data_IF_691309798349
#
_entry.id   IF_691309798349
#
_cell.length_a   1.000
_cell.length_b   1.000
_cell.length_c   1.000
_cell.angle_alpha   90.00
_cell.angle_beta   90.00
_cell.angle_gamma   90.00
#
_symmetry.space_group_name_H-M   'P 1'
#
loop_
_entity.id
_entity.type
_entity.pdbx_description
1 polymer ?
#
# COMPACT_ATOMS: atom_id res chain seq x y z
N UNK A 1 -8.09 1.05 -15.30
CA UNK A 1 -7.39 0.60 -14.55
C UNK A 1 -7.05 1.69 -13.86
N UNK A 2 -6.93 1.45 -12.54
CA UNK A 2 -6.37 2.95 -11.28
C UNK A 2 -5.61 2.42 -10.18
N UNK A 3 -4.72 3.68 -10.31
CA UNK A 3 -4.11 4.25 -9.10
C UNK A 3 -3.75 4.66 -8.09
N UNK A 4 -3.66 4.50 -6.77
CA UNK A 4 -3.90 5.17 -5.44
C UNK A 4 -2.89 5.34 -4.66
N UNK A 5 -2.58 6.34 -4.21
CA UNK A 5 -1.70 6.68 -2.58
C UNK A 5 -2.54 6.96 -1.83
N UNK A 6 -1.81 5.70 -0.84
CA UNK A 6 -2.52 6.37 0.55
C UNK A 6 -1.19 6.59 1.36
N UNK A 7 -2.13 7.81 2.20
CA UNK A 7 -1.36 8.67 2.28
C UNK A 7 -1.66 8.44 4.61
N UNK A 8 -0.10 8.21 4.95
CA UNK A 8 -0.02 7.24 6.38
C UNK A 8 0.01 5.83 6.47
N UNK A 9 1.07 5.60 7.35
CA UNK A 9 1.08 3.99 7.75
C UNK A 9 0.51 3.81 9.20
N UNK A 10 -0.34 4.21 9.49
CA UNK A 10 -1.48 3.86 10.85
C UNK A 10 -2.23 2.62 10.50
N UNK A 11 -3.04 2.10 11.59
CA UNK A 11 -4.01 1.15 11.68
C UNK A 11 -4.74 1.43 10.65
N UNK A 12 -5.71 1.94 10.06
CA UNK A 12 -6.34 2.24 9.35
C UNK A 12 -5.75 2.56 7.33
N UNK A 13 -4.63 3.15 7.58
CA UNK A 13 -4.08 2.99 6.51
C UNK A 13 -3.49 1.50 5.88
N UNK A 14 -3.38 0.85 7.28
CA UNK A 14 -2.81 -0.63 6.79
C UNK A 14 -3.88 -1.70 6.39
N UNK A 15 -5.10 -1.06 6.96
CA UNK A 15 -6.70 -1.53 6.52
C UNK A 15 -7.14 -1.22 5.02
N UNK A 16 -6.98 0.09 4.74
CA UNK A 16 -7.15 0.48 3.27
C UNK A 16 -6.20 -0.70 2.56
N UNK A 17 -4.99 -0.75 2.19
CA UNK A 17 -4.40 -1.06 1.40
C UNK A 17 -4.10 -2.33 1.96
N UNK A 18 -5.10 -3.18 2.41
CA UNK A 18 -5.34 -4.77 1.81
C UNK A 18 -6.31 -4.98 1.51
N UNK A 19 -7.74 -3.75 1.26
CA UNK A 19 -8.43 -3.54 0.90
C UNK A 19 -8.47 -2.96 -0.66
N UNK A 20 -7.77 -2.69 -0.58
CA UNK A 20 -7.42 -2.02 -2.73
C UNK A 20 -6.72 -3.19 -3.09
N UNK A 21 -5.36 -3.62 -2.75
CA UNK A 21 -4.81 -4.90 -2.75
C UNK A 21 -5.69 -6.25 -3.18
N UNK A 22 -6.88 -6.44 -2.35
CA UNK A 22 -7.52 -6.98 -2.91
C UNK A 22 -8.70 -7.21 -4.14
N UNK A 23 -8.71 -6.14 -4.70
CA UNK A 23 -9.14 -5.93 -5.63
C UNK A 23 -8.14 -5.23 -7.06
N UNK A 24 -7.72 -6.34 -7.39
CA UNK A 24 -6.19 -5.97 -8.26
C UNK A 24 -7.33 -5.72 -10.14
N UNK A 25 -8.66 -5.93 -10.25
CA UNK A 25 -9.40 -5.35 -11.32
C UNK A 25 -9.94 -3.80 -11.16
N UNK A 26 -9.38 -3.56 -10.19
CA UNK A 26 -9.96 -1.89 -10.06
C UNK A 26 -8.96 -0.91 -10.08
N UNK A 27 -7.21 -1.63 -8.79
CA UNK A 27 -6.45 -0.84 -8.77
C UNK A 27 -5.26 -1.78 -8.96
N UNK A 28 -4.28 -1.24 -9.78
CA UNK A 28 -3.49 -1.72 -10.76
C UNK A 28 -1.78 -1.40 -10.37
N UNK A 29 -2.04 -0.38 -8.85
CA UNK A 29 -0.72 -0.26 -8.46
C UNK A 29 -1.22 0.76 -7.01
N UNK A 30 -0.23 0.53 -6.26
CA UNK A 30 -0.49 0.98 -4.52
C UNK A 30 0.87 1.83 -4.67
N UNK A 31 0.97 3.01 -3.85
CA UNK A 31 1.75 3.69 -3.53
C UNK A 31 1.30 4.22 -1.87
N UNK A 32 2.53 4.29 -1.11
CA UNK A 32 2.33 4.38 0.35
C UNK A 32 2.95 5.26 1.31
N UNK A 33 2.39 6.83 1.46
CA UNK A 33 3.24 7.66 1.50
C UNK A 33 3.68 8.18 2.89
N UNK A 34 4.17 7.91 3.74
CA UNK A 34 4.44 8.78 5.03
C UNK A 34 5.97 9.10 5.65
N UNK A 35 5.61 9.86 6.46
CA UNK A 35 7.43 9.93 6.94
C UNK A 35 8.28 9.15 7.27
N UNK A 36 7.73 7.97 8.27
CA UNK A 36 7.89 7.02 8.61
C UNK A 36 8.24 5.74 7.54
N UNK A 37 9.45 5.36 6.91
CA UNK A 37 9.76 4.74 5.93
C UNK A 37 9.71 3.42 6.09
N UNK A 38 9.97 2.85 7.18
CA UNK A 38 9.98 1.50 7.79
C UNK A 38 8.51 1.21 8.22
N UNK A 39 7.48 2.01 8.36
CA UNK A 39 5.64 2.08 8.61
C UNK A 39 5.51 1.29 7.49
N UNK A 40 5.99 2.31 6.14
CA UNK A 40 5.63 1.90 4.46
C UNK A 40 6.14 0.12 4.17
N UNK A 41 6.94 0.32 3.94
CA UNK A 41 7.76 -1.23 4.31
C UNK A 41 7.13 -2.34 4.77
N UNK A 42 6.65 -1.91 6.28
CA UNK A 42 5.80 -3.07 7.35
C UNK A 42 4.84 -3.54 5.99
N UNK A 43 4.18 -2.52 5.75
CA UNK A 43 2.30 -2.58 4.79
C UNK A 43 2.94 -3.27 3.46
N UNK A 44 3.89 -2.90 3.35
CA UNK A 44 4.22 -3.63 1.44
C UNK A 44 4.51 -5.02 1.71
N UNK A 45 5.59 -5.36 2.71
CA UNK A 45 6.10 -6.62 2.82
C UNK A 45 4.76 -7.47 3.34
N UNK A 46 3.80 -7.08 3.92
CA UNK A 46 2.71 -7.04 4.31
C UNK A 46 1.85 -7.66 3.07
N UNK A 47 1.80 -6.80 2.15
CA UNK A 47 0.85 -7.06 0.94
C UNK A 47 1.29 -8.26 -0.13
N UNK A 48 2.60 -7.84 -0.31
CA UNK A 48 3.64 -9.01 -0.86
C UNK A 48 3.45 -10.53 -0.60
N UNK A 49 3.41 -10.70 0.79
CA UNK A 49 3.04 -11.76 0.85
C UNK A 49 2.00 -12.63 0.80
N UNK A 50 0.50 -11.36 0.20
CA UNK A 50 -0.37 -12.01 -0.74
C UNK A 50 -0.53 -11.75 -1.94
N UNK A 51 0.70 -11.83 -2.74
CA UNK A 51 0.48 -11.95 -3.85
C UNK A 51 0.70 -10.24 -5.04
N UNK A 52 0.79 -9.19 -4.33
CA UNK A 52 0.97 -8.05 -4.65
C UNK A 52 2.00 -7.34 -5.16
N UNK A 53 1.98 -7.53 -6.35
CA UNK A 53 3.25 -7.12 -7.54
C UNK A 53 4.48 -5.61 -7.74
N UNK A 54 2.92 -4.36 -6.83
CA UNK A 54 4.20 -2.96 -7.03
C UNK A 54 3.15 -2.57 -5.85
N UNK A 55 3.67 -2.26 -5.01
CA UNK A 55 3.75 -1.75 -4.08
C UNK A 55 5.30 -0.45 -3.73
N UNK A 56 5.14 0.57 -3.76
CA UNK A 56 5.84 1.39 -3.37
C UNK A 56 5.82 2.59 -2.31
N UNK A 57 7.39 2.93 -1.77
CA UNK A 57 7.00 4.21 -0.79
C UNK A 57 7.66 5.32 -1.31
N UNK A 58 6.97 6.37 -0.82
CA UNK A 58 7.12 8.03 -1.30
C UNK A 58 7.30 8.52 0.21
N UNK A 59 8.09 9.50 0.03
CA UNK A 59 8.62 10.18 1.51
C UNK A 59 7.21 11.89 1.37
N UNK A 60 6.76 11.28 1.88
CA UNK A 60 5.31 12.44 2.10
C UNK A 60 6.21 13.84 2.63
#
# INVERSE_FOLDING_TARGET
>A
MSRVMIIGAGGVATVVAHKVASHPEIFSEVMIASRTQSKCDAIIKSLEQRGLKKAQWESA
#
